data_IF_109752073179
#
_entry.id   IF_109752073179
#
_cell.length_a   1.000
_cell.length_b   1.000
_cell.length_c   1.000
_cell.angle_alpha   90.00
_cell.angle_beta   90.00
_cell.angle_gamma   90.00
#
_symmetry.space_group_name_H-M   'P 1'
#
loop_
_entity.id
_entity.type
_entity.pdbx_description
1 polymer ?
#
# COMPACT_ATOMS: atom_id res chain seq x y z
N UNK A 1 91.96 15.41 0.24
CA UNK A 1 91.13 14.31 0.27
C UNK A 1 90.17 14.85 1.35
N UNK A 2 89.19 13.92 0.42
CA UNK A 2 87.67 14.33 0.58
C UNK A 2 86.94 15.23 -0.10
N UNK A 3 86.54 14.76 -1.18
CA UNK A 3 85.27 16.06 -2.42
C UNK A 3 84.24 15.86 -1.91
N UNK A 4 83.24 16.73 -1.07
CA UNK A 4 81.90 16.92 -0.98
C UNK A 4 81.06 17.32 -2.11
N UNK A 5 80.50 15.95 -2.75
CA UNK A 5 79.83 16.29 -3.99
C UNK A 5 78.40 16.88 -3.26
N UNK A 6 77.96 17.76 -3.64
CA UNK A 6 76.56 18.50 -3.09
C UNK A 6 75.45 17.47 -4.01
N UNK A 7 74.33 17.11 -3.08
CA UNK A 7 72.96 16.70 -3.45
C UNK A 7 72.41 17.97 -3.67
N UNK A 8 71.79 17.52 -4.83
CA UNK A 8 70.73 18.57 -5.19
C UNK A 8 69.15 18.07 -4.86
N UNK A 9 68.47 18.49 -4.26
CA UNK A 9 67.24 18.43 -3.84
C UNK A 9 66.09 19.03 -4.73
N UNK A 10 65.47 17.66 -5.72
CA UNK A 10 64.32 17.59 -6.41
C UNK A 10 63.38 17.33 -5.56
N UNK A 11 62.28 18.79 -5.06
CA UNK A 11 61.30 18.60 -5.14
C UNK A 11 60.33 18.19 -5.93
N UNK A 12 60.12 16.88 -5.96
CA UNK A 12 59.10 16.13 -7.02
C UNK A 12 57.29 16.55 -6.12
N UNK A 13 56.63 17.73 -7.06
CA UNK A 13 55.21 17.72 -6.77
C UNK A 13 54.99 16.38 -7.76
N UNK A 14 53.62 16.17 -6.97
CA UNK A 14 52.65 15.12 -6.70
C UNK A 14 51.55 15.55 -7.33
N UNK A 15 51.23 15.46 -9.00
CA UNK A 15 50.69 15.65 -9.46
C UNK A 15 49.14 14.71 -9.42
N UNK A 16 48.52 15.09 -8.75
CA UNK A 16 47.07 14.51 -8.46
C UNK A 16 46.18 14.46 -9.70
N UNK A 17 46.45 13.43 -10.43
CA UNK A 17 45.40 12.98 -11.98
C UNK A 17 44.19 12.74 -11.17
N UNK A 18 43.06 14.09 -11.04
CA UNK A 18 41.87 14.01 -11.12
C UNK A 18 41.29 12.87 -12.44
N UNK A 19 41.06 11.89 -12.75
CA UNK A 19 40.47 11.28 -13.56
C UNK A 19 38.88 11.02 -13.52
N UNK A 20 38.37 12.41 -14.42
CA UNK A 20 37.26 12.49 -14.46
C UNK A 20 36.22 10.96 -14.91
N UNK A 21 35.92 10.30 -14.21
CA UNK A 21 35.18 8.97 -14.51
C UNK A 21 33.87 9.18 -15.25
N UNK A 22 33.94 8.42 -16.10
CA UNK A 22 32.36 9.18 -16.83
C UNK A 22 31.88 8.13 -16.85
N UNK A 23 30.47 8.23 -15.93
CA UNK A 23 29.30 7.30 -15.80
C UNK A 23 28.49 7.06 -17.08
N UNK A 24 29.25 7.15 -18.09
CA UNK A 24 28.24 6.11 -19.20
C UNK A 24 27.68 4.82 -18.71
N UNK A 25 26.22 4.97 -18.60
CA UNK A 25 24.95 4.35 -18.48
C UNK A 25 25.18 3.30 -20.04
N UNK A 26 25.72 2.03 -19.19
CA UNK A 26 25.56 0.92 -20.44
C UNK A 26 24.30 -0.39 -20.17
N UNK A 27 24.14 -0.48 -21.31
CA UNK A 27 23.03 -0.96 -20.93
C UNK A 27 23.69 -2.41 -20.53
N UNK A 28 23.18 -2.45 -18.99
CA UNK A 28 23.18 -3.29 -18.10
C UNK A 28 22.36 -4.77 -18.22
N UNK A 29 22.63 -5.79 -18.46
CA UNK A 29 21.58 -7.35 -18.16
C UNK A 29 21.38 -7.20 -16.69
N UNK A 30 20.30 -7.57 -16.52
CA UNK A 30 19.75 -7.97 -14.96
C UNK A 30 20.48 -9.18 -14.74
N UNK A 31 21.52 -9.75 -14.31
CA UNK A 31 21.64 -10.87 -13.70
C UNK A 31 21.35 -10.70 -12.00
N UNK A 32 21.20 -11.46 -11.42
CA UNK A 32 20.97 -12.18 -9.84
C UNK A 32 21.96 -11.58 -9.15
N UNK A 33 21.92 -10.65 -8.25
CA UNK A 33 22.85 -9.70 -7.69
C UNK A 33 23.50 -10.84 -6.48
N UNK A 34 22.89 -12.00 -5.77
CA UNK A 34 23.63 -13.03 -5.13
C UNK A 34 24.11 -14.24 -6.64
N UNK A 35 25.37 -14.55 -5.75
CA UNK A 35 25.96 -15.69 -6.68
C UNK A 35 24.83 -16.98 -7.12
N UNK A 36 24.92 -17.49 -8.06
CA UNK A 36 24.43 -18.15 -8.57
C UNK A 36 25.50 -19.83 -9.92
N UNK A 37 25.16 -20.95 -10.21
CA UNK A 37 25.97 -21.80 -10.92
C UNK A 37 25.61 -21.25 -12.52
N UNK A 38 26.66 -20.60 -12.78
CA UNK A 38 26.78 -20.49 -14.63
C UNK A 38 26.77 -21.34 -15.03
N UNK A 39 26.52 -21.34 -16.51
CA UNK A 39 26.94 -22.24 -17.51
C UNK A 39 28.08 -21.88 -18.15
N UNK A 40 28.88 -23.02 -17.74
CA UNK A 40 30.02 -23.66 -18.64
C UNK A 40 29.71 -24.00 -19.58
N UNK A 41 30.87 -24.87 -20.32
CA UNK A 41 30.65 -25.47 -21.67
C UNK A 41 29.55 -26.32 -22.06
N UNK A 42 28.85 -26.26 -22.77
CA UNK A 42 27.43 -27.29 -22.53
C UNK A 42 27.64 -27.69 -23.99
N UNK A 43 26.56 -28.72 -24.35
CA UNK A 43 26.61 -29.16 -25.67
C UNK A 43 25.81 -28.09 -26.80
N UNK A 44 26.35 -27.83 -28.00
CA UNK A 44 25.86 -27.11 -29.11
C UNK A 44 24.26 -26.35 -29.20
N UNK A 45 23.52 -27.85 -29.24
CA UNK A 45 22.36 -27.77 -29.23
C UNK A 45 21.26 -27.31 -28.60
N UNK A 46 21.79 -27.10 -27.01
CA UNK A 46 21.03 -26.70 -25.76
C UNK A 46 20.82 -25.41 -25.45
N UNK A 47 21.29 -24.47 -26.50
CA UNK A 47 20.86 -23.08 -26.80
C UNK A 47 20.62 -22.80 -25.47
N UNK A 48 21.33 -23.02 -23.92
CA UNK A 48 20.58 -22.08 -22.33
C UNK A 48 21.25 -20.96 -22.39
N UNK A 49 21.18 -19.87 -21.72
CA UNK A 49 21.15 -19.02 -21.17
C UNK A 49 21.47 -18.75 -19.51
N UNK A 50 22.33 -18.25 -19.00
CA UNK A 50 22.63 -17.57 -17.80
C UNK A 50 21.67 -16.99 -16.87
N UNK A 51 20.43 -16.65 -17.32
CA UNK A 51 19.65 -15.99 -17.19
C UNK A 51 18.44 -16.87 -17.11
N UNK A 52 18.50 -18.23 -17.73
CA UNK A 52 17.33 -19.32 -17.49
C UNK A 52 17.65 -20.36 -16.82
N UNK A 53 19.04 -20.22 -16.61
CA UNK A 53 19.65 -21.30 -15.49
C UNK A 53 20.00 -20.90 -14.21
N UNK A 54 19.98 -19.26 -13.79
CA UNK A 54 19.59 -18.75 -12.41
C UNK A 54 18.21 -19.17 -11.77
N UNK A 55 17.16 -18.64 -12.99
CA UNK A 55 15.95 -18.90 -13.10
C UNK A 55 15.52 -20.40 -12.44
N UNK A 56 16.49 -21.35 -12.85
CA UNK A 56 15.86 -22.91 -12.69
C UNK A 56 16.48 -23.25 -11.24
N UNK A 57 17.70 -22.84 -10.43
CA UNK A 57 17.88 -22.95 -9.83
C UNK A 57 17.10 -22.32 -8.48
N UNK A 58 16.38 -21.02 -8.70
CA UNK A 58 15.57 -20.36 -7.56
C UNK A 58 14.25 -21.19 -7.64
N UNK A 59 13.44 -22.06 -9.02
CA UNK A 59 12.62 -22.35 -9.14
C UNK A 59 12.89 -23.82 -8.62
N UNK A 60 14.21 -24.63 -8.78
CA UNK A 60 14.37 -25.86 -8.13
C UNK A 60 13.80 -27.32 -9.27
N UNK A 61 13.45 -28.59 -8.82
CA UNK A 61 12.83 -29.54 -9.85
C UNK A 61 11.46 -29.10 -9.95
N UNK A 62 10.63 -29.07 -10.80
CA UNK A 62 9.81 -29.60 -11.42
C UNK A 62 9.22 -31.11 -11.63
N UNK A 63 8.01 -30.88 -10.54
CA UNK A 63 7.65 -32.01 -11.04
C UNK A 63 6.56 -32.88 -11.90
N UNK A 64 6.07 -33.90 -12.10
CA UNK A 64 5.50 -34.37 -13.06
C UNK A 64 4.03 -33.75 -12.97
N UNK A 65 3.41 -33.05 -12.31
CA UNK A 65 2.25 -32.21 -12.27
C UNK A 65 2.57 -30.57 -12.53
N UNK A 66 3.99 -29.97 -12.72
CA UNK A 66 4.62 -29.13 -12.75
C UNK A 66 4.48 -28.10 -11.76
N UNK A 67 4.65 -28.33 -10.78
CA UNK A 67 4.61 -27.98 -9.39
C UNK A 67 5.80 -27.75 -9.25
N UNK A 68 6.76 -26.53 -8.30
CA UNK A 68 8.08 -26.45 -7.70
C UNK A 68 8.00 -26.63 -6.48
N UNK A 69 7.71 -27.78 -5.76
CA UNK A 69 7.90 -28.06 -4.61
C UNK A 69 8.93 -27.40 -3.38
N UNK A 70 9.83 -27.50 -4.08
CA UNK A 70 11.12 -27.64 -3.23
C UNK A 70 11.27 -25.38 -3.57
N UNK A 71 10.83 -24.51 -3.67
CA UNK A 71 10.88 -23.57 -3.31
C UNK A 71 9.83 -22.96 -2.43
N UNK A 72 10.32 -22.75 -1.51
CA UNK A 72 10.17 -21.84 -0.35
C UNK A 72 8.89 -21.13 -0.39
N UNK A 73 8.79 -20.32 -1.54
CA UNK A 73 7.49 -19.42 -2.17
C UNK A 73 6.53 -20.16 -2.84
N UNK A 74 6.86 -21.27 -2.97
CA UNK A 74 5.51 -21.57 -3.75
C UNK A 74 4.05 -22.75 -2.60
N UNK A 75 4.59 -22.86 -1.76
CA UNK A 75 3.28 -22.80 -0.84
C UNK A 75 2.91 -21.75 0.31
N UNK A 76 1.48 -21.79 0.07
CA UNK A 76 0.83 -20.94 0.56
C UNK A 76 0.94 -20.71 2.27
N UNK A 77 1.65 -19.87 3.29
CA UNK A 77 1.24 -20.32 4.34
C UNK A 77 -0.33 -20.00 5.34
N UNK A 78 0.33 -20.77 6.20
CA UNK A 78 -1.42 -21.46 6.61
C UNK A 78 -1.40 -20.74 8.58
N UNK A 79 -0.34 -19.84 8.25
CA UNK A 79 -0.21 -19.50 9.99
C UNK A 79 -0.14 -18.31 10.36
N UNK A 80 -1.07 -16.93 9.87
CA UNK A 80 -0.93 -15.81 9.42
C UNK A 80 0.22 -15.17 9.53
N UNK A 81 1.23 -15.66 8.94
CA UNK A 81 2.65 -15.19 9.13
C UNK A 81 2.94 -14.64 7.27
N UNK A 82 2.68 -13.51 6.44
CA UNK A 82 3.01 -13.80 5.15
C UNK A 82 4.59 -14.07 4.49
N UNK A 83 5.03 -15.00 3.96
CA UNK A 83 6.21 -15.40 3.51
C UNK A 83 6.17 -14.82 2.76
N UNK A 84 6.72 -13.45 2.82
CA UNK A 84 7.04 -12.83 1.91
C UNK A 84 8.75 -12.60 1.72
N UNK A 85 9.29 -12.08 -0.21
CA UNK A 85 10.61 -12.69 -0.48
C UNK A 85 11.40 -11.94 0.35
N UNK A 86 12.89 -12.67 0.61
CA UNK A 86 14.26 -11.93 1.53
C UNK A 86 15.72 -12.78 0.78
N UNK A 87 15.68 -12.15 -0.73
CA UNK A 87 16.38 -12.74 -1.62
C UNK A 87 17.92 -11.92 -1.03
N UNK A 88 17.99 -10.59 -0.07
CA UNK A 88 18.60 -10.20 0.69
C UNK A 88 19.44 -10.76 1.55
N UNK A 89 18.61 -11.62 2.67
CA UNK A 89 19.06 -12.22 3.92
C UNK A 89 19.53 -14.00 3.45
N UNK A 90 18.34 -14.70 2.59
CA UNK A 90 19.02 -16.23 2.15
C UNK A 90 20.13 -16.08 0.72
N UNK A 91 20.59 -14.58 0.30
CA UNK A 91 21.82 -14.70 -0.82
C UNK A 91 20.89 -15.53 -1.87
N UNK A 92 19.98 -14.97 -2.31
CA UNK A 92 19.06 -16.19 -3.26
C UNK A 92 19.05 -17.46 -3.28
N UNK A 93 18.93 -18.08 -1.91
CA UNK A 93 19.18 -19.30 -2.12
C UNK A 93 17.54 -19.39 -1.14
N UNK A 94 16.37 -19.93 -2.44
CA UNK A 94 15.04 -20.18 -2.32
C UNK A 94 14.80 -21.65 -1.67
N UNK A 95 15.76 -22.72 -1.70
CA UNK A 95 14.85 -24.14 -2.05
C UNK A 95 15.42 -24.45 -0.84
N UNK A 96 13.95 -25.39 -0.10
CA UNK A 96 13.53 -25.35 1.22
C UNK A 96 13.46 -27.23 0.78
N UNK A 97 13.90 -28.44 1.75
CA UNK A 97 13.09 -29.59 1.60
C UNK A 97 11.58 -29.26 2.08
N UNK A 98 10.30 -29.91 1.17
CA UNK A 98 8.89 -29.80 2.11
C UNK A 98 8.31 -30.44 2.75
N UNK A 99 9.06 -31.28 3.19
CA UNK A 99 8.77 -32.23 4.74
C UNK A 99 9.10 -31.41 6.03
N UNK A 100 10.34 -30.99 5.93
CA UNK A 100 11.21 -30.40 7.03
C UNK A 100 11.48 -29.33 7.46
N UNK A 101 11.31 -28.29 6.18
CA UNK A 101 11.33 -27.02 5.89
C UNK A 101 12.77 -26.67 5.54
N UNK A 102 13.66 -27.53 6.05
CA UNK A 102 15.36 -27.10 5.77
C UNK A 102 15.83 -26.37 4.89
N UNK A 103 16.33 -25.58 5.07
CA UNK A 103 17.40 -24.80 3.50
C UNK A 103 18.06 -25.85 2.95
N UNK A 104 18.31 -25.90 1.84
CA UNK A 104 18.92 -26.50 1.08
C UNK A 104 19.51 -26.37 0.15
N UNK A 105 20.50 -26.37 -0.25
CA UNK A 105 21.11 -26.05 -1.62
C UNK A 105 21.45 -26.99 -2.76
N UNK A 106 22.12 -26.59 -4.03
CA UNK A 106 22.41 -27.68 -5.09
C UNK A 106 24.30 -27.57 -5.22
N UNK A 107 23.81 -28.74 -4.70
CA UNK A 107 25.93 -29.16 -4.27
C UNK A 107 26.09 -29.55 -6.02
N UNK A 108 27.47 -29.79 -6.29
CA UNK A 108 28.38 -29.63 -7.14
C UNK A 108 27.91 -30.65 -8.24
N UNK A 109 27.41 -31.77 -7.26
CA UNK A 109 26.91 -32.97 -8.26
C UNK A 109 25.42 -32.90 -8.75
N UNK A 110 25.02 -31.77 -8.45
CA UNK A 110 23.36 -31.75 -8.59
C UNK A 110 22.26 -32.22 -7.93
N UNK A 111 22.84 -33.06 -7.15
CA UNK A 111 21.78 -33.04 -5.56
C UNK A 111 21.78 -32.13 -5.07
N UNK A 112 20.47 -31.94 -4.00
CA UNK A 112 20.42 -31.06 -3.09
C UNK A 112 20.87 -31.59 -1.50
N UNK A 113 21.31 -30.97 -1.44
CA UNK A 113 21.72 -31.04 0.51
C UNK A 113 21.47 -29.48 1.03
N UNK A 114 21.41 -30.30 2.50
CA UNK A 114 20.67 -29.63 3.88
C UNK A 114 22.05 -28.41 4.08
N UNK A 115 21.64 -27.04 4.43
CA UNK A 115 22.67 -25.96 4.92
C UNK A 115 21.85 -25.29 6.10
N UNK A 116 22.75 -25.61 7.40
CA UNK A 116 22.50 -24.32 8.28
C UNK A 116 21.87 -23.54 7.83
N UNK A 117 20.75 -23.01 8.01
CA UNK A 117 19.72 -21.97 8.24
C UNK A 117 20.44 -20.30 8.34
N UNK A 118 20.54 -19.13 7.86
CA UNK A 118 21.53 -17.91 8.03
C UNK A 118 20.71 -17.28 9.01
N UNK A 119 21.63 -17.52 10.32
CA UNK A 119 21.05 -17.00 11.66
C UNK A 119 19.99 -15.42 11.92
N UNK A 120 20.67 -14.60 10.35
CA UNK A 120 19.80 -13.30 9.78
C UNK A 120 18.49 -13.80 9.66
N UNK A 121 18.06 -14.97 9.44
CA UNK A 121 16.75 -15.24 8.98
C UNK A 121 15.78 -15.56 10.31
N UNK A 122 16.66 -16.10 11.25
CA UNK A 122 16.10 -16.57 12.38
C UNK A 122 15.63 -15.35 12.71
N UNK A 123 16.36 -14.61 13.56
CA UNK A 123 16.46 -13.27 13.71
C UNK A 123 16.03 -12.20 13.21
N UNK A 124 14.77 -12.08 12.40
CA UNK A 124 13.98 -11.20 11.46
C UNK A 124 13.37 -9.74 12.64
N UNK A 125 13.40 -8.54 12.68
CA UNK A 125 12.31 -7.46 13.29
C UNK A 125 11.06 -7.81 12.16
N UNK A 126 9.75 -7.95 13.14
CA UNK A 126 8.44 -8.10 12.77
C UNK A 126 8.37 -7.27 11.93
N UNK A 127 8.65 -5.95 11.43
CA UNK A 127 8.32 -5.29 10.52
C UNK A 127 9.02 -5.91 9.29
N UNK A 128 10.12 -6.51 9.14
CA UNK A 128 10.72 -7.12 7.74
C UNK A 128 9.85 -8.79 7.32
N UNK A 129 8.83 -9.07 8.67
CA UNK A 129 8.22 -9.75 8.24
C UNK A 129 6.71 -9.73 7.29
N UNK A 130 6.26 -8.47 7.86
CA UNK A 130 5.44 -7.59 6.96
C UNK A 130 5.83 -6.79 6.21
N UNK A 131 7.23 -7.05 5.07
CA UNK A 131 7.70 -6.50 4.05
C UNK A 131 7.83 -7.29 3.02
N UNK A 132 6.51 -6.40 1.55
CA UNK A 132 6.79 -7.73 0.74
C UNK A 132 7.78 -7.51 -0.36
N UNK A 133 8.06 -6.31 -0.37
CA UNK A 133 9.28 -6.05 -0.92
C UNK A 133 10.52 -5.82 -0.43
N UNK A 134 11.65 -5.84 -0.83
CA UNK A 134 12.73 -6.10 -0.12
C UNK A 134 13.11 -4.30 -0.55
N UNK A 135 13.33 -3.81 -1.54
CA UNK A 135 13.96 -2.85 -2.13
C UNK A 135 12.74 -1.51 -1.69
N UNK A 136 11.71 -1.74 -0.82
CA UNK A 136 10.87 -0.65 -0.62
C UNK A 136 10.69 -1.43 1.11
N UNK A 137 11.16 -0.43 1.86
CA UNK A 137 11.08 -0.34 3.47
C UNK A 137 9.64 0.16 3.82
N UNK A 138 9.01 0.88 3.00
CA UNK A 138 8.59 1.71 3.58
C UNK A 138 6.63 0.87 3.62
N UNK A 139 6.59 0.64 2.05
CA UNK A 139 5.66 -0.90 2.01
C UNK A 139 5.46 -1.75 3.06
N UNK A 140 4.32 -2.11 3.70
CA UNK A 140 4.14 -3.26 4.71
C UNK A 140 2.56 -3.26 4.41
N UNK A 141 2.79 -5.10 4.95
CA UNK A 141 0.70 -4.89 4.72
C UNK A 141 0.24 -4.69 5.39
N UNK A 142 -1.15 -4.63 5.46
CA UNK A 142 -1.78 -4.45 7.04
C UNK A 142 -2.25 -5.49 6.99
N UNK A 143 -3.16 -5.60 8.50
CA UNK A 143 -3.89 -6.35 9.05
C UNK A 143 -5.08 -6.59 8.86
N UNK A 144 -5.19 -8.17 8.69
CA UNK A 144 -6.61 -8.06 7.99
C UNK A 144 -7.50 -8.35 9.83
N UNK A 145 -8.86 -8.70 9.62
CA UNK A 145 -9.94 -7.80 10.82
C UNK A 145 -10.45 -9.42 10.40
N UNK A 146 -10.60 -10.03 12.23
CA UNK A 146 -11.29 -11.63 12.08
C UNK A 146 -12.45 -11.60 11.97
N UNK A 147 -12.80 -12.54 11.52
CA UNK A 147 -14.44 -12.09 11.32
C UNK A 147 -15.44 -12.21 12.99
N UNK A 148 -15.01 -12.71 13.82
CA UNK A 148 -15.39 -12.45 15.28
C UNK A 148 -15.54 -11.08 15.35
N UNK A 149 -14.54 -10.01 15.11
CA UNK A 149 -14.58 -8.85 15.26
C UNK A 149 -15.14 -8.19 14.84
N UNK A 150 -15.32 -8.66 13.31
CA UNK A 150 -16.36 -7.84 12.06
C UNK A 150 -17.68 -7.89 12.67
N UNK A 151 -17.78 -8.70 13.07
CA UNK A 151 -19.22 -9.21 13.55
C UNK A 151 -19.84 -8.02 14.84
N UNK A 152 -19.02 -7.92 15.37
CA UNK A 152 -19.00 -7.23 17.02
C UNK A 152 -18.82 -6.12 16.48
N UNK A 153 -18.06 -5.23 15.66
CA UNK A 153 -18.06 -4.18 14.83
C UNK A 153 -20.06 -3.54 14.50
N UNK A 154 -19.99 -4.52 13.62
CA UNK A 154 -21.56 -4.89 13.14
C UNK A 154 -22.28 -4.56 14.10
N UNK A 155 -22.65 -5.91 15.24
CA UNK A 155 -23.44 -5.28 16.36
C UNK A 155 -23.18 -3.84 16.98
N UNK A 156 -22.37 -3.51 17.06
CA UNK A 156 -22.06 -2.33 17.81
C UNK A 156 -23.19 -1.38 17.47
N UNK A 157 -22.63 -0.95 15.83
CA UNK A 157 -23.66 -0.04 15.21
C UNK A 157 -24.49 -0.13 14.82
N UNK A 158 -25.12 -1.36 14.10
CA UNK A 158 -26.30 -1.36 13.85
C UNK A 158 -27.28 -1.87 15.10
N UNK A 159 -27.43 -2.96 16.11
CA UNK A 159 -28.04 -2.90 17.28
C UNK A 159 -27.64 -2.17 18.16
N UNK A 160 -26.62 -1.91 18.83
CA UNK A 160 -26.74 -0.81 19.82
C UNK A 160 -26.98 0.44 19.83
N UNK A 161 -26.46 0.77 18.11
CA UNK A 161 -26.54 2.05 18.11
C UNK A 161 -25.35 3.33 18.60
N UNK A 162 -24.46 2.39 18.57
CA UNK A 162 -23.14 3.34 18.51
C UNK A 162 -22.62 4.30 17.74
N UNK A 163 -21.98 5.07 17.78
CA UNK A 163 -21.29 6.01 16.98
C UNK A 163 -20.05 5.11 16.11
N UNK A 164 -19.54 5.85 14.87
CA UNK A 164 -18.47 4.70 14.35
C UNK A 164 -17.45 5.72 15.43
N UNK A 165 -17.39 7.23 15.81
CA UNK A 165 -16.51 7.25 16.38
C UNK A 165 -16.02 6.72 17.68
N UNK A 166 -16.81 6.19 18.45
CA UNK A 166 -16.76 5.69 19.69
C UNK A 166 -16.44 4.34 19.32
N UNK A 167 -16.69 3.48 18.07
CA UNK A 167 -16.25 2.03 18.04
C UNK A 167 -14.84 1.99 17.51
N UNK A 168 -14.81 3.45 16.51
CA UNK A 168 -13.25 3.88 15.79
C UNK A 168 -11.98 4.02 17.42
N UNK A 169 -12.46 4.15 18.09
CA UNK A 169 -11.57 4.49 19.37
C UNK A 169 -11.42 3.41 20.21
N UNK A 170 -12.51 2.31 20.63
CA UNK A 170 -12.88 1.43 20.96
C UNK A 170 -11.50 0.57 20.55
N UNK A 171 -11.65 -0.03 19.17
CA UNK A 171 -10.83 -0.62 18.47
C UNK A 171 -9.87 -0.40 17.68
N UNK A 172 -9.46 1.19 17.53
CA UNK A 172 -8.15 1.60 17.13
C UNK A 172 -8.38 1.70 15.35
N UNK A 173 -9.32 1.77 14.78
CA UNK A 173 -9.61 1.44 13.21
C UNK A 173 -10.12 2.50 12.90
N UNK A 174 -10.11 3.71 11.66
CA UNK A 174 -10.00 4.95 11.19
C UNK A 174 -11.29 4.30 10.74
N UNK A 175 -12.45 5.61 10.71
CA UNK A 175 -13.83 5.77 10.44
C UNK A 175 -14.17 5.06 9.15
N UNK A 176 -13.79 5.65 8.25
CA UNK A 176 -13.83 5.00 6.87
C UNK A 176 -13.80 3.56 6.77
N UNK A 177 -12.46 2.80 7.37
CA UNK A 177 -12.76 1.61 7.19
C UNK A 177 -13.81 0.78 8.14
N UNK A 178 -13.76 1.11 9.24
CA UNK A 178 -15.18 0.88 10.08
C UNK A 178 -16.28 0.98 9.04
N UNK A 179 -16.38 2.08 8.61
CA UNK A 179 -17.77 1.91 8.05
C UNK A 179 -18.08 1.05 6.87
N UNK A 180 -16.48 0.82 5.69
CA UNK A 180 -15.89 -0.58 5.07
C UNK A 180 -16.56 -1.65 5.25
N UNK A 181 -16.43 -1.73 6.70
CA UNK A 181 -16.56 -3.37 7.31
C UNK A 181 -18.17 -3.51 7.44
N UNK A 182 -19.15 -2.15 7.79
CA UNK A 182 -20.52 -2.59 8.48
C UNK A 182 -20.89 -2.86 7.12
N UNK A 183 -20.41 -1.85 5.50
CA UNK A 183 -21.17 -2.20 4.41
C UNK A 183 -21.09 -3.84 3.78
N UNK A 184 -19.36 -3.96 4.34
CA UNK A 184 -19.23 -5.23 3.36
C UNK A 184 -19.83 -6.39 4.48
N UNK A 185 -20.18 -6.52 5.59
CA UNK A 185 -20.79 -7.77 6.53
C UNK A 185 -22.44 -7.17 6.01
N UNK A 186 -23.04 -6.26 6.03
CA UNK A 186 -24.17 -6.14 5.05
C UNK A 186 -24.54 -6.92 3.61
N UNK A 187 -23.31 -6.46 3.25
CA UNK A 187 -23.34 -7.78 1.81
C UNK A 187 -23.33 -9.26 1.99
N UNK A 188 -21.89 -9.45 2.89
CA UNK A 188 -22.19 -10.23 3.42
C UNK A 188 -23.51 -11.25 3.39
N UNK A 189 -24.34 -10.81 4.93
CA UNK A 189 -25.60 -11.56 5.15
C UNK A 189 -26.72 -11.18 4.06
N UNK A 190 -26.45 -10.25 2.88
CA UNK A 190 -27.75 -10.55 1.96
C UNK A 190 -27.09 -11.77 0.46
N UNK A 191 -25.77 -12.09 1.09
CA UNK A 191 -25.42 -13.17 0.19
C UNK A 191 -25.49 -14.21 0.64
N UNK A 192 -25.51 -14.55 2.19
CA UNK A 192 -25.77 -15.73 2.97
C UNK A 192 -27.58 -16.17 2.65
N UNK A 193 -27.89 -15.07 2.76
CA UNK A 193 -29.79 -15.43 2.62
C UNK A 193 -29.65 -15.65 1.10
N UNK A 194 -28.79 -15.53 0.14
CA UNK A 194 -29.24 -15.84 -1.27
C UNK A 194 -28.34 -17.12 -1.56
N UNK A 195 -27.97 -17.69 -0.66
CA UNK A 195 -27.34 -18.85 -0.61
C UNK A 195 -26.32 -18.40 -1.82
N UNK A 196 -25.03 -17.50 -2.27
CA UNK A 196 -24.24 -16.88 -3.26
C UNK A 196 -23.13 -17.46 -2.70
N UNK A 197 -22.56 -17.50 -1.39
CA UNK A 197 -21.33 -18.14 -0.80
C UNK A 197 -21.49 -19.49 -1.68
N UNK A 198 -20.57 -19.60 -2.03
CA UNK A 198 -19.95 -21.17 -2.88
C UNK A 198 -18.97 -21.40 -1.51
N UNK A 199 -18.76 -23.08 -1.87
CA UNK A 199 -17.48 -23.83 -1.30
C UNK A 199 -16.21 -23.26 -1.48
N UNK A 200 -15.77 -22.83 -2.61
CA UNK A 200 -14.82 -22.50 -3.38
C UNK A 200 -14.26 -21.49 -2.83
N UNK A 201 -15.32 -20.10 -2.70
CA UNK A 201 -15.13 -18.93 -1.89
C UNK A 201 -14.86 -19.15 -1.12
N UNK A 202 -15.28 -20.00 -0.05
CA UNK A 202 -15.21 -20.37 1.65
C UNK A 202 -13.63 -20.79 1.41
N UNK A 203 -13.83 -21.73 0.82
CA UNK A 203 -12.08 -22.09 0.58
C UNK A 203 -10.92 -21.27 0.32
N UNK A 204 -11.13 -20.18 -0.59
CA UNK A 204 -10.20 -18.84 -0.98
C UNK A 204 -10.13 -18.07 0.29
N UNK A 205 -11.66 -17.69 0.53
CA UNK A 205 -11.89 -16.78 1.87
C UNK A 205 -10.98 -17.66 2.94
N UNK A 206 -10.55 -18.56 3.45
CA UNK A 206 -9.83 -19.11 4.94
C UNK A 206 -8.28 -19.35 4.06
N UNK A 207 -8.03 -19.22 2.64
CA UNK A 207 -7.27 -19.31 2.62
C UNK A 207 -6.10 -17.87 3.23
N UNK A 208 -7.23 -16.96 2.20
CA UNK A 208 -6.28 -15.42 2.30
C UNK A 208 -6.40 -15.14 4.25
N UNK A 209 -7.21 -15.62 4.84
CA UNK A 209 -7.31 -15.74 6.35
C UNK A 209 -6.19 -15.83 6.94
N UNK A 210 -5.43 -16.90 6.45
CA UNK A 210 -4.42 -17.76 6.93
C UNK A 210 -2.76 -16.98 6.16
N UNK A 211 -3.21 -16.50 5.44
CA UNK A 211 -1.90 -15.60 4.50
C UNK A 211 -1.89 -14.53 5.65
N UNK A 212 -2.38 -13.67 5.72
CA UNK A 212 -2.20 -12.29 6.48
C UNK A 212 -2.10 -12.49 8.04
N UNK A 213 -1.61 -11.17 8.60
CA UNK A 213 -1.25 -11.20 9.90
C UNK A 213 -2.77 -10.65 10.14
N UNK A 214 -3.19 -10.79 11.71
CA UNK A 214 -4.77 -10.63 11.87
C UNK A 214 -4.35 -9.20 12.81
N UNK A 215 -5.60 -8.60 13.04
CA UNK A 215 -5.68 -7.22 13.94
C UNK A 215 -5.87 -7.23 15.38
N UNK A 216 -5.27 -7.42 16.04
CA UNK A 216 -4.96 -7.12 17.54
C UNK A 216 -6.13 -5.65 18.10
N UNK A 217 -7.16 -5.64 18.43
CA UNK A 217 -6.85 -3.83 18.72
C UNK A 217 -6.72 -4.16 20.18
N UNK A 218 -6.08 -4.73 20.82
CA UNK A 218 -5.38 -4.35 22.22
C UNK A 218 -3.79 -4.04 21.98
N UNK A 219 -3.22 -4.55 20.82
CA UNK A 219 -1.70 -4.73 20.36
C UNK A 219 -1.58 -2.91 20.02
N UNK A 220 -0.99 -1.96 20.73
CA UNK A 220 -1.02 -0.73 20.28
C UNK A 220 -0.32 -0.41 18.83
N UNK A 221 0.75 -1.49 18.97
CA UNK A 221 1.33 -1.88 17.14
C UNK A 221 0.34 -1.63 15.85
N UNK A 222 -0.75 -2.92 16.67
CA UNK A 222 -1.59 -3.31 15.03
C UNK A 222 -2.63 -2.10 15.40
N UNK A 223 -2.98 -0.99 16.07
CA UNK A 223 -3.78 -0.10 15.99
C UNK A 223 -3.43 1.39 15.11
N UNK A 224 -4.03 1.91 14.03
CA UNK A 224 -4.32 2.62 13.14
C UNK A 224 -4.11 4.65 13.90
N UNK A 225 -3.05 4.87 13.43
CA UNK A 225 -3.64 6.42 13.81
C UNK A 225 -4.73 7.13 13.61
N UNK A 226 -5.64 7.27 14.45
CA UNK A 226 -6.92 7.94 14.11
C UNK A 226 -6.60 9.46 14.45
N UNK A 227 -5.51 10.31 14.83
CA UNK A 227 -5.04 11.91 14.70
C UNK A 227 -4.49 11.90 13.52
N UNK A 228 -4.91 11.09 12.08
CA UNK A 228 -4.07 11.69 10.70
C UNK A 228 -4.51 12.80 10.32
N UNK A 229 -4.17 14.28 10.10
CA UNK A 229 -4.97 15.15 9.36
C UNK A 229 -4.60 15.34 7.64
N UNK A 230 -5.01 15.38 6.79
CA UNK A 230 -4.64 15.53 5.62
C UNK A 230 -3.83 17.31 5.14
N UNK A 231 -2.88 17.08 4.74
CA UNK A 231 -1.90 18.29 5.09
C UNK A 231 -2.21 19.01 3.88
N UNK A 232 -2.83 20.38 4.53
CA UNK A 232 -3.09 21.40 3.13
C UNK A 232 -2.53 21.86 2.92
N UNK A 233 -2.19 22.81 1.07
CA UNK A 233 -1.38 23.19 0.65
C UNK A 233 -0.27 24.87 1.14
N UNK A 234 -1.18 25.58 2.33
CA UNK A 234 -0.84 26.31 3.01
C UNK A 234 -0.11 25.91 4.34
N UNK A 235 -0.10 24.53 4.81
CA UNK A 235 1.23 24.49 5.75
C UNK A 235 1.87 24.03 5.05
N UNK A 236 2.25 23.27 4.00
CA UNK A 236 3.36 23.06 3.37
C UNK A 236 4.42 23.96 3.20
N UNK A 237 3.90 25.30 2.93
CA UNK A 237 4.66 26.42 2.79
C UNK A 237 5.74 26.80 4.32
N UNK A 238 6.58 26.95 4.70
CA UNK A 238 7.38 27.64 5.88
C UNK A 238 7.28 28.94 6.00
N UNK A 239 6.81 29.63 6.98
CA UNK A 239 6.62 30.71 7.31
C UNK A 239 7.39 31.30 8.70
N UNK A 240 8.17 32.74 8.95
CA UNK A 240 8.96 33.15 9.79
C UNK A 240 8.32 33.73 10.68
N UNK A 241 7.87 33.90 11.78
CA UNK A 241 7.01 35.47 12.19
C UNK A 241 8.46 35.98 13.33
N UNK A 242 8.55 37.32 13.20
CA UNK A 242 9.26 38.01 14.39
C UNK A 242 8.12 38.59 15.45
N UNK A 243 8.52 37.53 16.70
CA UNK A 243 7.75 37.97 17.54
C UNK A 243 8.50 38.79 18.71
N UNK A 244 7.79 39.07 20.11
CA UNK A 244 8.92 39.90 20.96
C UNK A 244 9.64 38.50 21.76
N UNK A 245 10.67 38.81 22.56
CA UNK A 245 11.15 37.50 23.38
C UNK A 245 9.52 36.85 23.98
N UNK A 246 9.43 37.94 24.57
CA UNK A 246 8.62 37.22 25.87
C UNK A 246 6.83 36.72 25.39
N UNK A 247 6.74 36.96 23.84
CA UNK A 247 5.02 36.65 23.66
C UNK A 247 5.15 35.28 23.27
N UNK A 248 3.86 34.70 23.74
CA UNK A 248 3.93 33.28 23.27
C UNK A 248 3.19 32.97 22.13
N UNK A 249 3.33 31.87 21.30
CA UNK A 249 2.94 31.46 20.21
C UNK A 249 2.45 30.32 20.07
N UNK A 250 1.44 29.89 20.19
CA UNK A 250 0.72 28.69 20.69
C UNK A 250 0.13 28.31 18.69
N UNK A 251 -0.32 27.18 18.93
CA UNK A 251 -1.06 26.33 17.77
C UNK A 251 -2.24 27.21 16.93
N UNK A 252 -3.10 27.87 18.05
CA UNK A 252 -3.77 28.65 17.60
C UNK A 252 -3.48 29.90 16.85
N UNK A 253 -2.64 30.25 17.38
CA UNK A 253 -1.87 31.68 16.28
C UNK A 253 -1.39 31.12 15.50
N UNK A 254 -0.53 29.86 14.64
CA UNK A 254 0.41 29.34 13.86
C UNK A 254 -1.18 29.47 12.86
N UNK A 255 -2.41 28.69 13.35
CA UNK A 255 -3.58 28.33 12.62
C UNK A 255 -4.24 30.05 11.87
N UNK A 256 -4.10 30.82 12.98
CA UNK A 256 -4.58 32.63 12.29
C UNK A 256 -3.43 32.90 11.25
N UNK A 257 -2.15 32.89 11.49
CA UNK A 257 -0.90 33.52 10.38
C UNK A 257 -1.47 32.20 9.43
N UNK A 258 -1.32 31.07 9.24
CA UNK A 258 -1.70 30.24 8.02
C UNK A 258 -2.97 30.72 7.62
N UNK A 259 -4.01 31.41 8.38
CA UNK A 259 -5.70 31.74 7.55
C UNK A 259 -6.12 30.56 7.39
N UNK A 260 -5.77 29.57 8.57
CA UNK A 260 -6.28 28.11 8.48
C UNK A 260 -7.54 27.56 9.94
N UNK A 261 -8.35 26.96 9.79
CA UNK A 261 -8.75 26.09 11.34
C UNK A 261 -7.52 25.49 11.85
N UNK A 262 -7.23 25.46 13.42
CA UNK A 262 -6.84 24.70 14.11
C UNK A 262 -6.49 23.49 14.10
N UNK A 263 -5.78 22.42 13.92
CA UNK A 263 -5.60 20.97 13.58
C UNK A 263 -6.31 20.13 14.42
N UNK A 264 -6.72 20.59 15.78
CA UNK A 264 -7.59 19.86 16.40
C UNK A 264 -9.32 20.17 16.05
N UNK A 265 -9.75 21.02 15.20
CA UNK A 265 -11.39 21.25 14.81
C UNK A 265 -11.09 20.50 13.90
N UNK A 266 -10.11 20.66 12.51
CA UNK A 266 -10.19 19.73 11.54
C UNK A 266 -10.19 18.30 11.31
N UNK A 267 -9.75 17.77 12.44
CA UNK A 267 -9.96 16.19 13.55
C UNK A 267 -10.71 16.23 13.62
N UNK A 268 -11.49 17.11 14.51
CA UNK A 268 -13.24 17.03 14.78
C UNK A 268 -14.04 16.74 13.81
N UNK A 269 -13.89 17.47 12.93
CA UNK A 269 -14.72 17.55 11.82
C UNK A 269 -14.86 16.24 10.72
N UNK A 270 -13.49 15.86 10.40
CA UNK A 270 -12.98 14.54 9.65
C UNK A 270 -13.85 13.66 11.23
N UNK A 271 -13.88 13.44 12.28
CA UNK A 271 -14.29 12.87 12.77
C UNK A 271 -15.29 12.19 12.65
N UNK A 272 -16.24 13.66 12.71
CA UNK A 272 -17.89 14.03 12.14
C UNK A 272 -18.49 13.45 10.85
N UNK A 273 -17.41 13.34 9.66
CA UNK A 273 -18.02 12.98 8.57
C UNK A 273 -18.50 11.07 8.75
N UNK A 274 -19.62 11.04 8.22
CA UNK A 274 -20.03 9.31 8.40
C UNK A 274 -21.32 9.03 8.20
N UNK A 275 -21.91 8.16 7.79
CA UNK A 275 -23.54 7.64 7.63
C UNK A 275 -23.96 7.70 8.90
N UNK A 276 -23.01 6.76 10.43
CA UNK A 276 -23.16 6.87 11.52
C UNK A 276 -22.39 7.49 12.28
N UNK A 277 -21.91 8.23 11.82
CA UNK A 277 -21.64 9.67 13.17
C UNK A 277 -22.64 10.45 13.84
N UNK A 278 -22.24 10.53 15.14
CA UNK A 278 -23.66 11.74 16.03
C UNK A 278 -24.28 12.68 15.25
N UNK A 279 -23.30 12.93 14.77
CA UNK A 279 -24.04 14.45 14.16
C UNK A 279 -24.48 14.65 12.67
N UNK A 280 -24.43 13.46 11.87
CA UNK A 280 -24.62 12.96 10.77
C UNK A 280 -26.45 13.91 10.19
N UNK A 281 -27.14 13.48 10.94
CA UNK A 281 -28.60 13.92 10.87
C UNK A 281 -28.77 15.42 10.87
N UNK A 282 -27.89 16.26 11.44
CA UNK A 282 -27.80 17.86 11.47
C UNK A 282 -27.29 18.54 10.47
N UNK A 283 -26.54 17.79 10.03
CA UNK A 283 -25.87 18.68 8.53
C UNK A 283 -26.18 18.02 7.19
N UNK A 284 -28.01 18.11 7.55
CA UNK A 284 -28.76 18.60 6.29
C UNK A 284 -28.85 19.91 6.06
N UNK A 285 -27.86 20.37 4.83
CA UNK A 285 -27.40 21.97 4.59
C UNK A 285 -29.04 22.68 4.07
N UNK A 286 -29.09 23.28 3.84
CA UNK A 286 -30.38 24.50 3.49
C UNK A 286 -30.93 23.56 2.64
N UNK A 287 -32.18 22.82 2.39
CA UNK A 287 -32.64 22.08 1.56
C UNK A 287 -33.27 23.44 -0.06
N UNK A 288 -32.85 23.21 -0.99
CA UNK A 288 -33.11 24.19 -1.87
C UNK A 288 -34.69 23.62 -2.04
N UNK A 289 -35.69 24.69 -2.75
CA UNK A 289 -37.17 24.27 -2.87
C UNK A 289 -36.67 23.50 -3.77
N UNK A 290 -37.61 22.02 -3.97
CA UNK A 290 -37.35 21.31 -5.04
C UNK A 290 -39.08 21.24 -5.07
N UNK A 291 -39.55 21.13 -6.28
CA UNK A 291 -41.37 20.75 -6.82
C UNK A 291 -40.87 19.83 -7.97
N UNK A 292 -41.96 18.95 -8.04
CA UNK A 292 -42.41 17.48 -9.22
C UNK A 292 -43.56 17.92 -9.56
N UNK A 293 -43.12 18.01 -10.92
CA UNK A 293 -44.27 17.98 -11.66
C UNK A 293 -45.60 17.12 -12.01
N UNK A 294 -46.39 17.09 -11.67
CA UNK A 294 -47.97 16.38 -11.85
C UNK A 294 -47.60 14.76 -13.23
N UNK A 295 -47.65 13.73 -12.69
CA UNK A 295 -47.50 12.48 -13.33
C UNK A 295 -48.86 11.88 -14.20
N UNK A 296 -49.21 12.52 -15.29
CA UNK A 296 -50.49 11.83 -15.88
C UNK A 296 -50.31 10.36 -16.55
N UNK A 297 -51.66 9.87 -16.08
CA UNK A 297 -51.22 8.17 -17.15
C UNK A 297 -51.21 8.37 -18.09
N UNK A 298 -49.79 7.28 -18.69
CA UNK A 298 -49.06 7.63 -20.02
C UNK A 298 -47.86 8.28 -20.10
N UNK A 299 -47.82 9.18 -19.06
CA UNK A 299 -46.13 9.67 -18.68
C UNK A 299 -44.70 8.59 -18.74
N UNK A 300 -43.87 8.77 -19.15
CA UNK A 300 -43.12 8.19 -18.95
C UNK A 300 -42.24 8.56 -17.67
N UNK A 301 -41.85 10.04 -17.23
CA UNK A 301 -40.76 10.38 -16.59
C UNK A 301 -41.80 11.26 -15.91
N UNK A 302 -40.87 11.40 -14.61
CA UNK A 302 -41.39 12.86 -13.64
C UNK A 302 -39.99 13.99 -13.74
N UNK A 303 -40.81 15.55 -14.31
CA UNK A 303 -39.94 16.34 -13.98
C UNK A 303 -39.60 16.68 -12.51
N UNK A 304 -38.70 17.41 -12.44
CA UNK A 304 -37.79 17.68 -11.16
C UNK A 304 -37.28 18.75 -11.69
N UNK A 305 -38.42 19.98 -10.96
CA UNK A 305 -37.17 21.30 -10.89
C UNK A 305 -36.77 21.74 -9.89
N UNK A 306 -35.68 22.40 -9.42
CA UNK A 306 -34.83 22.56 -8.36
C UNK A 306 -34.93 23.86 -8.81
N UNK A 307 -35.26 24.91 -7.64
CA UNK A 307 -34.84 26.27 -7.19
C UNK A 307 -33.57 26.88 -7.70
N UNK A 308 -32.65 27.65 -7.97
CA UNK A 308 -31.56 27.77 -8.29
C UNK A 308 -31.62 29.55 -8.31
N UNK A 309 -30.10 30.24 -8.19
CA UNK A 309 -30.27 31.60 -8.65
C UNK A 309 -29.80 31.90 -9.74
N UNK A 310 -30.26 33.15 -10.42
CA UNK A 310 -30.04 33.76 -11.80
C UNK A 310 -28.61 33.93 -12.22
N UNK A 311 -27.82 33.49 -13.18
CA UNK A 311 -26.62 34.07 -12.77
C UNK A 311 -25.35 32.88 -11.96
N UNK A 312 -25.81 31.80 -11.38
CA UNK A 312 -24.98 30.64 -11.30
C UNK A 312 -25.55 29.66 -11.91
N UNK A 313 -26.51 29.46 -13.00
CA UNK A 313 -27.02 28.07 -13.40
C UNK A 313 -27.14 28.14 -15.33
N UNK A 314 -26.95 27.53 -15.78
CA UNK A 314 -27.15 27.31 -16.99
C UNK A 314 -25.57 27.31 -17.62
N UNK A 315 -25.04 26.51 -18.96
CA UNK A 315 -24.12 26.29 -19.50
C UNK A 315 -23.61 28.09 -20.21
N UNK A 316 -21.74 27.91 -19.69
CA UNK A 316 -21.71 29.65 -19.82
C UNK A 316 -21.19 29.61 -21.55
N UNK A 317 -21.51 30.69 -21.71
CA UNK A 317 -21.24 31.46 -23.12
C UNK A 317 -19.55 31.59 -23.08
N UNK A 318 -19.22 30.96 -24.68
CA UNK A 318 -17.90 31.52 -24.62
C UNK A 318 -16.86 30.67 -23.78
N UNK A 319 -17.55 29.24 -22.88
CA UNK A 319 -16.53 28.13 -22.41
C UNK A 319 -15.91 27.71 -23.62
N UNK A 320 -14.53 27.68 -23.69
CA UNK A 320 -13.61 26.81 -24.68
C UNK A 320 -14.09 25.11 -24.20
N UNK A 321 -14.02 24.86 -25.51
CA UNK A 321 -14.68 23.20 -25.84
C UNK A 321 -13.49 22.63 -25.52
N UNK A 322 -12.86 21.63 -24.80
CA UNK A 322 -12.02 21.30 -24.78
C UNK A 322 -12.06 19.61 -25.25
N UNK A 323 -12.78 19.13 -26.46
CA UNK A 323 -13.11 17.74 -27.03
C UNK A 323 -11.71 17.15 -27.75
N UNK A 324 -10.95 18.00 -28.26
CA UNK A 324 -9.89 18.16 -28.75
C UNK A 324 -8.38 18.28 -27.95
N UNK A 325 -8.73 18.06 -26.61
CA UNK A 325 -7.54 18.51 -25.74
C UNK A 325 -7.24 17.04 -25.15
N UNK A 326 -6.15 17.00 -24.71
CA UNK A 326 -5.46 15.72 -23.75
C UNK A 326 -6.18 15.69 -22.29
N UNK A 327 -6.82 17.24 -21.69
CA UNK A 327 -7.33 16.80 -20.47
C UNK A 327 -8.84 17.07 -20.53
N UNK A 328 -9.62 16.76 -21.79
CA UNK A 328 -11.03 16.44 -21.82
C UNK A 328 -11.29 15.70 -20.57
N UNK A 329 -12.38 16.31 -20.48
CA UNK A 329 -13.32 15.83 -18.79
C UNK A 329 -14.17 14.23 -19.37
N UNK A 330 -13.56 13.22 -18.55
CA UNK A 330 -14.28 12.18 -19.00
C UNK A 330 -15.36 11.57 -17.87
N UNK A 331 -16.75 11.15 -17.40
CA UNK A 331 -16.99 10.88 -16.67
C UNK A 331 -17.65 9.60 -17.05
N UNK A 332 -18.98 8.86 -16.08
CA UNK A 332 -19.96 7.74 -15.67
C UNK A 332 -20.71 7.89 -15.58
N UNK A 333 -21.78 7.67 -16.28
CA UNK A 333 -23.35 7.45 -16.04
C UNK A 333 -23.43 6.47 -14.56
N UNK A 334 -24.88 6.95 -14.57
CA UNK A 334 -25.87 6.39 -12.98
C UNK A 334 -25.52 4.59 -13.81
N UNK A 335 -25.63 4.07 -14.96
CA UNK A 335 -25.01 2.74 -15.46
C UNK A 335 -24.03 2.68 -15.56
N UNK A 336 -22.83 3.15 -15.23
CA UNK A 336 -21.80 2.86 -15.47
C UNK A 336 -20.83 3.13 -16.60
N UNK A 337 -21.64 3.64 -17.68
CA UNK A 337 -21.13 3.90 -19.39
C UNK A 337 -20.64 5.07 -19.37
N UNK A 338 -19.20 5.19 -19.90
CA UNK A 338 -18.30 6.27 -20.40
C UNK A 338 -18.91 7.43 -21.19
N UNK A 339 -19.04 8.42 -20.56
CA UNK A 339 -19.33 10.17 -20.74
C UNK A 339 -18.43 10.98 -20.98
N UNK A 340 -17.98 12.17 -22.01
CA UNK A 340 -17.89 12.82 -22.08
C UNK A 340 -18.71 14.17 -20.89
N UNK A 341 -18.23 14.95 -20.03
CA UNK A 341 -18.28 15.89 -19.27
C UNK A 341 -18.86 17.19 -19.66
#
# INVERSE_FOLDING_TARGET
>A
MFPIHGSATTAGSSVVVYQQVRNLSRRKIAYPFYPFKRLGREHPKKHDTNLKSGMRQFLGPRNYKGEYVMNKYFQVPSNHQPNYIKPDLERGQSLIHPITGETVVQKYDGSFGEVEENRRLKNMPEKRLLQPFPGNRNCLTNHVISEDLKMRIYNEIQVEGLSTQQVSQNYGLKIPRVEAIVKLMEIEKKWEKHNRITPELEVMSSTLYKMFPVFEPESKLARENLSEIPVPQRALSSRFLTIAESEPFGPVDAAKVLELEPAAQTLEKMGSIGEHAENHNQQKGPSNRVVYGEVRKGDRSVFKFTESRVGKVGHRYGAGIRDNKKDRKIGFNEVGQMVYI
#
